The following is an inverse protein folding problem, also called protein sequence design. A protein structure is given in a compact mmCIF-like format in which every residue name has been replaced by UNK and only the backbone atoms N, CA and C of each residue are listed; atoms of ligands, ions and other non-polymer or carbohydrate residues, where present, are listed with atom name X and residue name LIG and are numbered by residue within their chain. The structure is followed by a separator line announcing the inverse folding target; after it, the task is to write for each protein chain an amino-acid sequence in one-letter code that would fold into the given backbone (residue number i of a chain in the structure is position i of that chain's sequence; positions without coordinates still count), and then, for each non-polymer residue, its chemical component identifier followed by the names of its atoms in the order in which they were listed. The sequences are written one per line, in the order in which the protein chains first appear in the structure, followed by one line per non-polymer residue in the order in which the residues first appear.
data_IF_328337167669
#
_entry.id   IF_328337167669
#
_cell.length_a   1.000
_cell.length_b   1.000
_cell.length_c   1.000
_cell.angle_alpha   90.00
_cell.angle_beta   90.00
_cell.angle_gamma   90.00
#
_symmetry.space_group_name_H-M   'P 1'
#
loop_
_entity.id
_entity.type
_entity.pdbx_description
1 polymer ?
#
# COMPACT_ATOMS: atom_id res chain seq x y z
N UNK A 1 -2.09 0.75 28.65
CA UNK A 1 -3.09 -0.55 28.76
C UNK A 1 -2.55 -1.85 29.70
N UNK A 2 -2.77 -1.87 31.03
CA UNK A 2 -2.32 -2.87 31.52
C UNK A 2 -1.90 -4.45 31.35
N UNK A 3 -1.14 -4.80 31.28
CA UNK A 3 -0.85 -6.46 30.99
C UNK A 3 -0.82 -7.30 31.94
N UNK A 4 -1.75 -8.39 32.49
CA UNK A 4 -1.99 -8.83 33.84
C UNK A 4 -0.35 -9.66 33.64
N UNK A 5 -0.24 -9.31 35.46
CA UNK A 5 1.39 -9.57 36.07
C UNK A 5 1.51 -10.63 35.59
N UNK A 6 0.82 -12.18 35.29
CA UNK A 6 0.92 -13.11 35.03
C UNK A 6 1.13 -13.47 33.26
N UNK A 7 0.72 -12.76 32.31
CA UNK A 7 1.03 -13.01 31.43
C UNK A 7 2.95 -12.23 31.66
N UNK A 8 2.58 -11.03 31.89
CA UNK A 8 4.36 -10.53 32.26
C UNK A 8 5.37 -11.22 32.26
N UNK A 9 5.11 -11.73 33.62
CA UNK A 9 5.83 -12.88 34.04
C UNK A 9 6.08 -14.05 33.04
N UNK A 10 5.27 -14.43 32.38
CA UNK A 10 5.54 -15.64 31.28
C UNK A 10 6.23 -15.15 29.81
N UNK A 11 5.73 -13.71 29.53
CA UNK A 11 6.45 -13.22 28.18
C UNK A 11 8.48 -12.95 28.81
N UNK A 12 8.43 -12.49 29.67
CA UNK A 12 9.73 -12.39 30.69
C UNK A 12 10.33 -13.60 30.72
N UNK A 13 9.58 -14.73 31.05
CA UNK A 13 10.91 -16.03 31.40
C UNK A 13 10.92 -16.70 29.82
N UNK A 14 10.06 -16.08 28.51
CA UNK A 14 9.92 -16.63 27.63
C UNK A 14 11.25 -15.33 26.38
N UNK A 15 11.04 -14.82 26.98
CA UNK A 15 12.69 -13.90 26.33
C UNK A 15 14.27 -13.91 26.98
N UNK A 16 13.99 -14.86 28.52
CA UNK A 16 15.50 -14.79 29.09
C UNK A 16 16.02 -16.06 28.84
N UNK A 17 17.37 -16.17 28.87
CA UNK A 17 18.26 -17.64 28.80
C UNK A 17 18.08 -17.96 27.09
N UNK A 18 17.99 -17.19 26.11
CA UNK A 18 17.68 -17.50 25.00
C UNK A 18 18.72 -18.12 24.32
N UNK A 19 19.17 -18.90 23.57
CA UNK A 19 20.28 -19.44 22.87
C UNK A 19 20.26 -19.91 21.46
N UNK A 20 20.69 -19.57 20.48
CA UNK A 20 21.31 -19.26 19.14
C UNK A 20 22.26 -20.28 18.06
N UNK A 21 21.93 -20.98 17.66
CA UNK A 21 23.19 -21.58 16.75
C UNK A 21 22.78 -21.22 15.03
N UNK A 22 23.51 -21.31 13.99
CA UNK A 22 23.29 -21.47 12.81
C UNK A 22 23.83 -22.80 12.37
N UNK A 23 22.62 -23.74 11.50
CA UNK A 23 22.66 -24.80 10.81
C UNK A 23 22.82 -24.33 9.32
N UNK A 24 24.28 -25.00 8.96
CA UNK A 24 24.46 -24.51 7.06
C UNK A 24 25.49 -25.45 6.57
N UNK A 25 24.43 -25.86 5.29
CA UNK A 25 24.99 -27.46 4.51
C UNK A 25 25.27 -28.55 6.04
N UNK A 26 24.22 -29.10 6.88
CA UNK A 26 24.48 -29.83 7.94
C UNK A 26 25.25 -29.53 9.04
N UNK A 27 26.20 -28.74 8.85
CA UNK A 27 27.19 -28.29 10.40
C UNK A 27 26.41 -27.39 11.05
N UNK A 28 26.66 -27.30 12.53
CA UNK A 28 26.03 -26.45 13.16
C UNK A 28 27.56 -25.99 13.83
N UNK A 29 26.84 -24.27 14.10
CA UNK A 29 28.07 -23.41 14.90
C UNK A 29 28.12 -23.87 16.33
N UNK A 30 28.63 -23.14 17.20
CA UNK A 30 28.63 -23.34 19.10
C UNK A 30 27.18 -22.61 18.97
N UNK A 31 27.23 -22.69 20.21
CA UNK A 31 25.69 -21.72 20.47
C UNK A 31 26.18 -20.38 21.41
N UNK A 32 25.46 -19.31 20.80
CA UNK A 32 25.57 -18.39 21.32
C UNK A 32 24.32 -17.68 22.31
N UNK A 33 24.09 -16.53 23.36
CA UNK A 33 23.30 -16.60 23.87
C UNK A 33 22.68 -15.19 23.12
N UNK A 34 21.36 -15.13 23.04
CA UNK A 34 20.31 -14.36 22.92
C UNK A 34 20.04 -13.05 23.93
N UNK A 35 20.81 -11.46 23.40
CA UNK A 35 20.93 -11.03 24.63
C UNK A 35 19.88 -9.46 24.45
N UNK A 36 19.04 -9.68 23.26
CA UNK A 36 18.35 -9.10 22.67
C UNK A 36 16.78 -9.33 21.95
N UNK A 37 16.53 -8.63 21.24
CA UNK A 37 15.16 -8.93 20.49
C UNK A 37 14.21 -9.69 20.91
N UNK A 38 13.31 -10.23 20.06
CA UNK A 38 12.22 -11.12 19.93
C UNK A 38 12.56 -12.09 19.40
N UNK A 39 12.02 -13.30 19.63
CA UNK A 39 12.13 -14.73 18.53
C UNK A 39 11.31 -14.53 16.88
N UNK A 40 12.64 -14.90 15.65
CA UNK A 40 11.23 -14.38 14.78
C UNK A 40 11.14 -15.65 15.13
N UNK A 41 9.73 -15.62 14.10
CA UNK A 41 8.43 -16.46 13.57
C UNK A 41 7.54 -16.91 14.77
N UNK A 42 8.30 -16.06 15.51
CA UNK A 42 7.02 -16.41 17.10
C UNK A 42 5.47 -15.29 16.29
N UNK A 43 4.78 -15.81 16.72
CA UNK A 43 3.28 -15.00 17.08
C UNK A 43 2.98 -13.72 18.11
N UNK A 44 4.01 -13.82 19.09
CA UNK A 44 4.12 -12.95 20.14
C UNK A 44 4.85 -11.73 19.56
N UNK A 45 6.15 -12.13 19.21
CA UNK A 45 7.59 -10.93 18.33
C UNK A 45 6.85 -9.80 17.41
N UNK A 46 6.06 -9.95 16.82
CA UNK A 46 5.46 -8.57 15.67
C UNK A 46 4.61 -7.55 16.81
N UNK A 47 3.75 -8.30 17.91
CA UNK A 47 3.33 -7.91 18.78
C UNK A 47 3.99 -7.21 19.88
N UNK A 48 4.78 -7.43 20.40
CA UNK A 48 6.17 -6.95 21.02
C UNK A 48 6.68 -5.97 20.59
N UNK A 49 7.36 -6.36 19.78
CA UNK A 49 8.17 -5.07 19.08
C UNK A 49 7.26 -3.58 18.25
N UNK A 50 5.76 -4.29 18.20
CA UNK A 50 5.14 -2.78 17.81
C UNK A 50 4.44 -2.08 19.29
N UNK A 51 4.40 -3.01 20.53
CA UNK A 51 4.69 -2.27 21.74
C UNK A 51 5.24 -1.76 22.42
N UNK A 52 6.68 -2.30 22.03
CA UNK A 52 8.22 -1.47 22.06
C UNK A 52 8.20 -0.08 21.34
N UNK A 53 7.71 0.25 20.43
CA UNK A 53 8.02 1.46 19.37
C UNK A 53 6.68 1.91 18.99
N UNK A 54 5.96 1.93 20.58
CA UNK A 54 4.34 2.95 20.60
C UNK A 54 4.82 4.35 20.53
N UNK A 55 5.90 4.48 21.70
CA UNK A 55 6.35 5.65 22.22
C UNK A 55 7.19 6.21 21.32
N UNK A 56 7.94 5.77 19.98
CA UNK A 56 8.64 6.45 19.27
C UNK A 56 7.86 7.37 18.62
N UNK A 57 8.60 8.63 18.48
CA UNK A 57 8.44 10.14 18.19
C UNK A 57 6.91 10.28 18.44
N UNK A 58 6.37 10.02 19.66
CA UNK A 58 5.15 11.03 20.21
C UNK A 58 5.30 12.21 20.48
N UNK A 59 6.59 12.89 20.40
CA UNK A 59 6.95 14.47 20.72
C UNK A 59 7.05 15.44 19.29
N UNK A 60 7.09 13.97 18.00
CA UNK A 60 7.16 14.74 16.78
C UNK A 60 6.21 16.09 16.81
N UNK A 61 6.79 17.02 16.10
CA UNK A 61 5.55 17.92 15.48
C UNK A 61 5.01 17.67 13.65
N UNK A 62 5.61 16.62 13.34
CA UNK A 62 6.02 15.95 12.24
C UNK A 62 4.63 14.89 11.47
N UNK A 63 4.75 14.69 10.39
CA UNK A 63 3.55 13.59 10.25
C UNK A 63 4.31 11.61 10.54
N UNK A 64 4.24 11.18 11.49
CA UNK A 64 5.00 10.08 11.74
C UNK A 64 4.24 8.73 11.36
N UNK A 65 4.95 7.83 10.33
CA UNK A 65 3.38 6.86 9.95
C UNK A 65 5.19 5.80 10.54
N UNK A 66 4.46 4.51 11.21
CA UNK A 66 5.30 3.54 11.76
C UNK A 66 4.72 2.21 11.19
N UNK A 67 5.13 0.98 10.18
CA UNK A 67 4.80 -0.23 10.11
C UNK A 67 5.83 -1.06 10.18
N UNK A 68 5.77 -1.90 11.30
CA UNK A 68 6.50 -2.74 11.82
C UNK A 68 8.10 -1.72 12.11
N UNK A 69 9.14 -2.51 11.54
CA UNK A 69 10.12 -1.49 11.60
C UNK A 69 10.29 -0.41 10.20
N UNK A 70 9.79 -0.38 9.49
CA UNK A 70 9.33 0.58 8.97
C UNK A 70 8.97 2.19 9.37
N UNK A 71 10.02 3.18 9.65
CA UNK A 71 9.39 4.39 9.98
C UNK A 71 9.27 5.47 9.00
N UNK A 72 8.52 6.22 8.99
CA UNK A 72 8.63 7.54 7.72
C UNK A 72 7.84 9.13 8.27
N UNK A 73 8.87 9.56 8.33
CA UNK A 73 8.70 10.99 8.75
C UNK A 73 8.59 12.06 7.94
N UNK A 74 6.97 12.99 7.86
CA UNK A 74 6.97 13.61 6.88
C UNK A 74 6.28 14.63 7.43
N UNK A 75 6.88 15.75 6.63
CA UNK A 75 6.28 17.39 7.30
C UNK A 75 6.45 18.28 5.90
N UNK A 76 5.93 19.49 6.03
CA UNK A 76 5.87 21.09 5.35
C UNK A 76 7.32 21.18 5.39
N UNK A 77 7.99 21.43 4.49
CA UNK A 77 9.15 22.04 4.14
C UNK A 77 9.37 23.42 3.47
N UNK A 78 8.75 24.33 3.47
CA UNK A 78 8.08 25.31 2.59
C UNK A 78 9.31 26.84 3.03
N UNK A 79 9.43 27.02 4.75
CA UNK A 79 10.40 27.78 5.26
C UNK A 79 11.83 27.03 5.76
N UNK A 80 12.86 28.07 6.39
CA UNK A 80 13.59 27.22 7.32
C UNK A 80 13.11 26.70 8.22
N UNK A 81 12.27 27.51 8.93
CA UNK A 81 11.75 27.02 10.18
C UNK A 81 11.21 25.46 10.57
N UNK A 82 10.55 25.59 9.65
CA UNK A 82 10.12 23.87 8.67
C UNK A 82 11.32 23.16 8.80
N UNK A 83 12.36 23.24 8.22
CA UNK A 83 13.59 22.43 8.28
C UNK A 83 13.96 22.03 9.51
N UNK A 84 14.23 23.17 10.71
CA UNK A 84 14.43 23.10 11.71
C UNK A 84 13.51 22.14 13.01
N UNK A 85 12.04 22.01 11.99
CA UNK A 85 11.32 21.33 12.60
C UNK A 85 11.46 20.00 12.45
N UNK A 86 11.87 19.39 11.68
CA UNK A 86 11.68 18.70 11.00
C UNK A 86 13.28 18.03 11.39
N UNK A 87 13.97 18.47 11.38
CA UNK A 87 15.39 18.21 12.29
C UNK A 87 15.40 18.19 13.66
N UNK A 88 14.95 18.79 14.49
CA UNK A 88 14.55 18.00 15.92
C UNK A 88 13.78 16.93 15.68
N UNK A 89 12.93 17.07 14.87
CA UNK A 89 12.04 15.87 15.06
C UNK A 89 12.68 14.02 14.95
N UNK A 90 14.03 14.79 14.47
CA UNK A 90 15.61 13.41 13.40
C UNK A 90 16.27 13.57 14.58
N UNK A 91 16.31 14.53 15.30
CA UNK A 91 17.25 14.58 16.60
C UNK A 91 16.44 13.35 17.53
N UNK A 92 15.29 13.97 18.06
CA UNK A 92 14.20 12.96 19.13
C UNK A 92 13.90 11.71 18.77
N UNK A 93 14.25 11.60 17.33
CA UNK A 93 14.15 9.75 16.98
C UNK A 93 15.50 8.99 17.77
N UNK A 94 16.48 9.96 17.13
CA UNK A 94 18.10 9.09 17.44
C UNK A 94 18.27 9.09 19.00
N UNK A 95 17.89 10.21 19.64
CA UNK A 95 17.59 10.09 21.35
C UNK A 95 16.92 9.14 21.71
N UNK A 96 15.70 8.63 21.33
CA UNK A 96 14.74 7.81 21.74
C UNK A 96 15.60 6.01 21.05
N UNK A 97 16.26 5.99 19.88
CA UNK A 97 16.74 5.00 19.59
C UNK A 97 17.77 5.21 20.83
N UNK A 98 18.78 5.83 21.62
CA UNK A 98 19.95 5.88 22.35
C UNK A 98 18.99 5.19 23.22
N UNK A 99 18.25 5.77 23.99
CA UNK A 99 17.78 5.25 25.11
C UNK A 99 16.74 3.70 25.24
N UNK A 100 16.44 3.84 24.41
CA UNK A 100 16.16 2.53 23.90
C UNK A 100 17.19 1.24 23.75
N UNK A 101 18.17 1.60 23.21
CA UNK A 101 19.28 0.97 22.60
C UNK A 101 18.44 0.08 21.50
N UNK A 102 17.92 0.72 20.62
CA UNK A 102 17.88 0.04 19.32
C UNK A 102 18.64 0.66 18.09
N UNK A 103 19.12 0.60 17.35
CA UNK A 103 19.76 1.60 16.49
C UNK A 103 19.18 1.58 15.09
N UNK A 104 19.10 2.67 14.92
CA UNK A 104 18.74 2.90 13.31
C UNK A 104 19.83 2.60 12.00
N UNK A 105 19.43 1.85 11.07
CA UNK A 105 20.31 1.90 10.52
C UNK A 105 20.42 3.05 9.25
N UNK A 106 21.60 3.82 9.85
CA UNK A 106 21.33 5.31 9.03
C UNK A 106 21.54 5.44 7.87
N UNK A 107 22.48 4.19 7.44
CA UNK A 107 22.51 3.84 5.45
C UNK A 107 21.49 3.50 4.68
N UNK A 108 20.59 3.04 5.35
CA UNK A 108 19.19 2.82 4.75
C UNK A 108 18.12 3.95 4.61
N UNK A 109 18.30 4.93 6.05
CA UNK A 109 18.01 5.92 5.63
C UNK A 109 17.85 7.18 4.61
N UNK A 110 16.63 7.52 4.19
CA UNK A 110 17.01 8.15 3.10
C UNK A 110 15.47 9.39 3.11
N UNK A 111 15.86 10.12 2.27
CA UNK A 111 15.52 11.74 2.34
C UNK A 111 14.69 11.50 0.84
N UNK A 112 13.40 12.37 0.36
CA UNK A 112 12.64 12.16 -0.80
C UNK A 112 11.86 13.81 -0.32
N UNK A 113 12.18 14.61 -1.54
CA UNK A 113 11.84 16.45 -1.50
C UNK A 113 10.47 15.99 -2.57
N UNK A 114 9.67 16.14 -2.26
CA UNK A 114 8.08 16.03 -2.79
C UNK A 114 7.99 17.94 -3.21
N UNK A 115 7.47 17.52 -4.44
CA UNK A 115 6.72 18.20 -4.84
C UNK A 115 7.94 19.41 -5.87
N UNK A 116 7.32 20.47 -6.68
CA UNK A 116 8.18 20.97 -8.20
C UNK A 116 8.84 22.23 -6.64
N UNK A 117 8.38 22.91 -6.24
CA UNK A 117 8.83 23.80 -5.23
C UNK A 117 9.45 23.46 -3.87
N UNK A 118 10.05 22.20 -3.80
CA UNK A 118 10.57 21.79 -2.26
C UNK A 118 12.13 22.67 -2.46
N UNK A 119 12.50 23.20 -1.02
CA UNK A 119 13.61 23.84 -1.35
C UNK A 119 14.88 23.09 -1.39
N UNK A 120 14.40 21.53 -1.22
CA UNK A 120 15.63 20.64 -0.81
C UNK A 120 16.69 20.87 0.35
N UNK A 121 16.42 21.05 1.34
CA UNK A 121 16.64 21.07 2.16
C UNK A 121 18.10 19.59 2.82
N UNK A 122 18.80 19.97 3.50
CA UNK A 122 19.65 18.78 4.31
C UNK A 122 19.00 18.33 5.36
N UNK A 123 19.24 17.22 5.51
CA UNK A 123 19.40 16.14 6.94
C UNK A 123 19.83 15.12 7.32
N UNK A 124 20.27 15.45 8.70
CA UNK A 124 21.04 14.50 9.10
C UNK A 124 20.14 13.57 10.27
N UNK A 125 20.78 12.28 10.42
CA UNK A 125 20.09 11.47 11.34
C UNK A 125 21.25 10.84 12.08
N UNK A 126 21.33 11.76 13.69
CA UNK A 126 22.53 11.84 14.53
C UNK A 126 24.10 12.61 13.48
N UNK A 127 25.12 11.75 13.36
CA UNK A 127 26.11 12.10 12.76
C UNK A 127 25.74 11.91 10.96
N UNK A 128 24.68 11.12 10.61
CA UNK A 128 25.05 11.05 8.99
C UNK A 128 24.36 11.71 8.58
N UNK A 129 24.59 12.07 7.63
CA UNK A 129 24.04 13.12 6.09
C UNK A 129 22.94 11.83 5.66
N UNK A 130 21.78 12.46 5.40
CA UNK A 130 20.36 11.59 4.93
C UNK A 130 20.74 11.86 3.28
N UNK A 131 20.96 10.57 2.28
CA UNK A 131 21.11 10.53 1.09
C UNK A 131 19.58 11.24 0.38
N UNK A 132 19.76 11.97 -0.34
CA UNK A 132 18.69 12.73 -1.66
C UNK A 132 18.37 11.74 -2.13
N UNK A 133 17.14 10.99 -2.62
CA UNK A 133 16.34 9.88 -3.51
C UNK A 133 15.05 11.16 -4.65
N UNK A 134 15.27 10.72 -5.42
CA UNK A 134 14.81 10.73 -6.58
C UNK A 134 13.14 9.88 -6.66
N UNK A 135 13.34 8.65 -6.24
CA UNK A 135 12.44 7.58 -6.33
C UNK A 135 13.16 6.17 -4.79
N UNK A 136 12.25 5.89 -4.59
CA UNK A 136 12.18 5.06 -3.19
C UNK A 136 10.73 4.20 -3.19
N UNK A 137 11.09 2.70 -2.61
CA UNK A 137 10.41 1.58 -2.51
C UNK A 137 9.79 1.54 -1.17
N UNK A 138 8.83 2.47 -1.01
CA UNK A 138 7.77 1.82 0.06
C UNK A 138 6.99 0.97 0.29
N UNK A 139 7.01 -0.24 0.88
CA UNK A 139 5.95 -0.95 1.48
C UNK A 139 5.72 -1.94 0.35
N UNK A 140 6.81 -2.12 -0.90
CA UNK A 140 6.74 -2.92 -2.56
C UNK A 140 6.42 -2.27 -3.29
N UNK A 141 6.19 -0.38 -3.06
CA UNK A 141 5.51 0.20 -4.15
C UNK A 141 6.84 1.60 -4.60
N UNK A 142 7.05 1.60 -5.90
CA UNK A 142 8.05 2.08 -5.86
C UNK A 142 7.25 3.72 -6.14
N UNK A 143 7.47 4.96 -5.39
CA UNK A 143 6.83 5.85 -5.41
C UNK A 143 8.45 6.82 -6.18
N UNK A 144 7.62 7.72 -6.94
CA UNK A 144 8.84 8.89 -7.14
C UNK A 144 8.62 10.18 -6.40
N UNK A 145 9.19 11.19 -6.63
CA UNK A 145 9.62 12.60 -5.99
C UNK A 145 8.44 13.31 -6.78
N UNK A 146 8.02 13.19 -7.69
CA UNK A 146 7.15 13.30 -8.31
C UNK A 146 5.72 13.03 -8.50
N UNK A 147 5.75 12.07 -7.42
CA UNK A 147 4.16 11.49 -7.35
C UNK A 147 3.38 10.77 -8.41
N UNK A 148 3.88 10.79 -10.03
CA UNK A 148 3.57 10.56 -11.22
C UNK A 148 3.06 9.08 -11.12
N UNK A 149 3.78 7.86 -10.19
CA UNK A 149 3.69 6.81 -10.08
C UNK A 149 4.07 5.90 -12.00
N UNK A 150 4.57 7.03 -12.97
CA UNK A 150 4.99 6.16 -13.86
C UNK A 150 6.32 4.50 -14.05
N UNK A 151 7.13 5.55 -12.80
CA UNK A 151 8.03 4.09 -12.54
C UNK A 151 7.45 2.83 -11.96
N UNK A 152 6.57 3.22 -11.12
CA UNK A 152 5.64 2.03 -10.46
C UNK A 152 5.04 1.18 -11.21
N UNK A 153 4.48 2.01 -13.03
CA UNK A 153 3.38 1.14 -13.52
C UNK A 153 4.55 0.66 -14.42
N UNK A 154 5.88 0.75 -14.75
CA UNK A 154 6.79 0.45 -15.55
C UNK A 154 7.32 -1.09 -14.47
N UNK A 155 7.50 -0.93 -13.66
CA UNK A 155 8.12 -2.39 -12.76
C UNK A 155 6.93 -3.13 -13.11
N UNK A 156 5.55 -2.59 -12.71
CA UNK A 156 4.27 -3.99 -11.90
C UNK A 156 4.12 -4.56 -13.61
N UNK A 157 4.42 -3.98 -14.87
CA UNK A 157 4.01 -4.07 -16.17
C UNK A 157 5.19 -5.01 -16.72
N UNK A 158 7.04 -4.35 -16.06
CA UNK A 158 7.85 -5.66 -16.53
C UNK A 158 7.55 -6.74 -15.69
N UNK A 159 7.26 -7.37 -14.68
CA UNK A 159 7.11 -8.17 -13.26
C UNK A 159 5.89 -9.07 -13.71
N UNK A 160 4.37 -8.42 -14.10
CA UNK A 160 3.39 -8.98 -14.59
C UNK A 160 4.09 -10.07 -16.10
N UNK A 161 4.87 -9.14 -16.79
CA UNK A 161 5.32 -10.10 -18.56
C UNK A 161 6.23 -10.93 -18.29
N UNK A 162 6.81 -10.71 -17.26
CA UNK A 162 7.98 -11.78 -16.89
C UNK A 162 6.67 -13.26 -16.42
N UNK A 163 5.78 -13.31 -15.90
CA UNK A 163 5.20 -14.08 -15.14
C UNK A 163 4.10 -14.87 -16.22
N UNK A 164 3.86 -13.63 -17.36
CA UNK A 164 2.95 -13.96 -18.52
C UNK A 164 3.88 -15.38 -19.44
N UNK A 165 5.63 -15.06 -19.38
CA UNK A 165 6.45 -15.63 -20.40
C UNK A 165 6.70 -16.79 -19.96
N UNK A 166 7.04 -17.02 -18.22
CA UNK A 166 7.08 -18.36 -17.75
C UNK A 166 6.08 -19.12 -18.27
N UNK A 167 4.44 -18.47 -18.21
CA UNK A 167 3.66 -19.45 -18.16
C UNK A 167 3.14 -19.77 -19.66
N UNK A 168 3.85 -18.79 -20.80
CA UNK A 168 3.83 -19.05 -21.42
C UNK A 168 4.80 -20.61 -22.21
N UNK A 169 5.78 -20.61 -21.83
CA UNK A 169 6.77 -21.62 -21.77
C UNK A 169 6.55 -22.53 -21.27
N UNK A 170 6.02 -22.35 -20.06
CA UNK A 170 5.80 -24.01 -19.39
C UNK A 170 4.31 -24.25 -19.13
N UNK A 171 3.63 -23.65 -19.84
CA UNK A 171 2.24 -24.33 -20.03
C UNK A 171 1.94 -24.88 -21.04
N UNK A 172 1.82 -25.56 -21.96
CA UNK A 172 1.39 -26.35 -23.26
C UNK A 172 -0.53 -25.92 -23.30
N UNK A 173 -1.26 -26.22 -22.45
CA UNK A 173 -2.29 -25.81 -23.10
C UNK A 173 -2.67 -24.19 -22.85
N UNK A 174 -3.70 -24.14 -23.84
CA UNK A 174 -4.27 -22.93 -24.21
C UNK A 174 -5.53 -22.64 -23.93
N UNK A 175 -6.38 -23.46 -22.98
CA UNK A 175 -7.71 -23.55 -22.55
C UNK A 175 -7.95 -22.76 -21.47
N UNK A 176 -9.25 -22.18 -21.85
CA UNK A 176 -9.97 -21.39 -20.84
C UNK A 176 -10.04 -20.81 -19.54
N UNK A 177 -10.08 -22.50 -19.00
CA UNK A 177 -10.38 -22.33 -17.62
C UNK A 177 -8.68 -22.47 -17.02
N UNK A 178 -7.57 -23.10 -17.22
CA UNK A 178 -6.09 -23.03 -16.96
C UNK A 178 -5.68 -21.55 -17.15
N UNK A 179 -5.20 -20.92 -18.55
CA UNK A 179 -4.77 -19.73 -18.69
C UNK A 179 -5.98 -18.65 -17.80
N UNK A 180 -7.24 -18.35 -17.62
CA UNK A 180 -7.09 -17.79 -16.75
C UNK A 180 -7.42 -18.14 -15.13
N UNK A 181 -7.29 -19.29 -15.01
CA UNK A 181 -6.84 -19.45 -13.55
C UNK A 181 -5.38 -18.43 -13.50
N UNK A 182 -4.48 -19.18 -14.29
CA UNK A 182 -3.29 -18.66 -14.17
C UNK A 182 -2.78 -17.29 -13.83
N UNK A 183 -3.71 -16.46 -15.39
CA UNK A 183 -3.51 -15.19 -14.90
C UNK A 183 -4.21 -14.38 -13.52
N UNK A 184 -5.06 -15.14 -13.27
CA UNK A 184 -6.12 -14.53 -12.10
C UNK A 184 -4.94 -14.55 -10.80
N UNK A 185 -4.10 -15.72 -10.73
CA UNK A 185 -3.40 -16.45 -10.04
C UNK A 185 -1.76 -15.26 -9.74
N UNK A 186 -1.18 -15.46 -10.86
CA UNK A 186 -0.15 -15.31 -10.94
C UNK A 186 0.28 -13.98 -11.51
N UNK A 187 -0.47 -13.68 -12.51
CA UNK A 187 -0.16 -11.90 -13.22
C UNK A 187 -0.63 -11.75 -12.78
N UNK A 188 -2.01 -11.07 -12.51
CA UNK A 188 -3.08 -10.39 -12.12
C UNK A 188 -2.33 -9.46 -10.96
N UNK A 189 -1.96 -10.28 -9.47
CA UNK A 189 -1.37 -9.57 -8.32
C UNK A 189 -0.01 -8.35 -8.91
N UNK A 190 0.52 -8.98 -9.84
CA UNK A 190 1.24 -7.43 -10.13
C UNK A 190 0.97 -6.09 -10.50
N UNK A 191 -0.46 -6.52 -11.27
CA UNK A 191 -0.98 -5.21 -11.56
C UNK A 191 -2.17 -4.70 -10.83
N UNK A 192 -2.44 -5.34 -10.02
CA UNK A 192 -3.49 -4.73 -8.69
C UNK A 192 -3.17 -4.49 -7.32
N UNK A 193 -1.61 -4.75 -7.16
CA UNK A 193 -0.98 -4.32 -5.56
C UNK A 193 -1.01 -3.33 -5.25
N UNK A 194 -1.95 -2.83 -4.18
CA UNK A 194 -1.65 -1.28 -3.63
C UNK A 194 -2.50 -0.22 -4.89
N UNK A 195 -3.18 -0.70 -6.21
CA UNK A 195 -3.37 0.00 -6.92
C UNK A 195 -4.14 1.13 -6.42
N UNK A 196 -4.64 1.47 -5.36
CA UNK A 196 -5.38 2.93 -4.66
C UNK A 196 -4.43 4.08 -4.92
N UNK A 197 -3.31 3.00 -4.07
CA UNK A 197 -2.19 4.15 -3.71
C UNK A 197 -1.68 5.14 -5.03
N UNK A 198 -0.82 3.83 -6.21
CA UNK A 198 -0.18 4.28 -7.04
C UNK A 198 -1.38 4.34 -8.26
N UNK A 199 -2.19 3.82 -8.69
CA UNK A 199 -3.03 4.19 -9.94
C UNK A 199 -2.75 5.68 -10.94
N UNK A 200 -2.23 4.91 -12.26
CA UNK A 200 -1.80 5.85 -13.38
C UNK A 200 -2.12 6.77 -13.49
N UNK A 201 -0.97 7.67 -13.56
CA UNK A 201 -1.61 9.32 -13.88
C UNK A 201 -1.76 9.07 -15.10
N UNK A 202 -1.02 9.23 -16.07
CA UNK A 202 -0.70 9.06 -17.39
C UNK A 202 -1.97 7.74 -18.22
N UNK A 203 -2.23 8.31 -19.69
CA UNK A 203 -3.14 7.15 -20.13
C UNK A 203 -2.07 6.46 -20.91
N UNK A 204 -0.88 6.80 -20.95
CA UNK A 204 0.16 5.91 -21.51
C UNK A 204 0.81 5.07 -20.32
N UNK A 205 0.39 4.57 -19.38
CA UNK A 205 0.48 3.79 -18.08
C UNK A 205 -0.40 3.42 -18.29
N UNK A 206 -1.50 3.52 -18.06
CA UNK A 206 -3.10 2.95 -18.33
C UNK A 206 -2.83 2.08 -19.58
N UNK A 207 -2.39 2.37 -20.67
CA UNK A 207 -2.40 1.83 -21.65
C UNK A 207 -1.26 0.42 -21.70
N UNK A 208 0.27 0.44 -20.93
CA UNK A 208 1.20 -0.39 -20.78
C UNK A 208 0.60 -1.00 -19.76
N UNK A 209 -0.15 -1.08 -18.92
CA UNK A 209 -0.96 -2.02 -17.93
C UNK A 209 -1.92 -3.04 -18.54
N UNK A 210 -2.96 -2.35 -19.42
CA UNK A 210 -3.92 -2.60 -20.17
C UNK A 210 -3.27 -3.78 -21.01
N UNK A 211 -2.37 -3.49 -21.63
CA UNK A 211 -1.69 -4.57 -22.89
C UNK A 211 -1.17 -5.87 -22.29
N UNK A 212 -0.58 -6.09 -21.04
CA UNK A 212 -0.56 -7.37 -20.37
C UNK A 212 -1.76 -8.14 -20.24
N UNK A 213 -2.90 -7.85 -20.15
CA UNK A 213 -4.28 -8.53 -20.21
C UNK A 213 -4.52 -8.83 -21.37
N UNK A 214 -4.67 -7.37 -22.56
CA UNK A 214 -4.22 -7.94 -24.10
C UNK A 214 -3.61 -9.26 -24.73
N UNK A 215 -2.47 -9.20 -23.93
CA UNK A 215 -1.37 -10.28 -24.55
C UNK A 215 -2.01 -11.80 -23.38
N UNK A 216 -2.44 -11.76 -22.20
CA UNK A 216 -2.74 -12.90 -21.77
C UNK A 216 -4.10 -13.71 -22.05
N UNK A 217 -5.11 -12.58 -22.64
CA UNK A 217 -6.34 -13.07 -23.26
C UNK A 217 -5.77 -13.68 -24.30
N UNK A 218 -5.37 -13.21 -25.41
CA UNK A 218 -5.10 -13.28 -26.40
C UNK A 218 -4.06 -14.74 -27.04
N UNK A 219 -3.54 -14.91 -25.99
CA UNK A 219 -3.12 -16.48 -25.45
C UNK A 219 -3.96 -18.02 -25.13
N UNK A 220 -5.27 -17.27 -25.05
CA UNK A 220 -6.50 -18.31 -24.88
C UNK A 220 -6.94 -19.09 -26.07
N UNK A 221 -7.54 -20.41 -26.46
CA UNK A 221 -7.29 -20.69 -27.98
C UNK A 221 -8.65 -20.55 -27.86
N UNK A 222 -9.08 -19.57 -29.09
CA UNK A 222 -10.23 -19.64 -29.78
C UNK A 222 -10.42 -17.48 -29.25
N UNK A 223 -9.58 -17.31 -29.02
CA UNK A 223 -9.44 -15.42 -28.79
C UNK A 223 -8.95 -15.15 -29.91
N UNK A 224 -8.06 -15.57 -30.29
CA UNK A 224 -7.17 -14.79 -31.25
C UNK A 224 -7.15 -13.71 -31.97
N UNK A 225 -8.73 -13.77 -32.41
CA UNK A 225 -9.53 -13.38 -33.81
C UNK A 225 -10.61 -12.33 -33.07
N UNK A 226 -10.62 -12.21 -31.63
CA UNK A 226 -11.94 -11.49 -31.36
C UNK A 226 -11.35 -9.94 -30.85
N UNK A 227 -11.96 -9.17 -30.88
CA UNK A 227 -11.50 -8.05 -30.44
C UNK A 227 -11.52 -8.02 -28.50
N UNK A 228 -10.46 -7.13 -28.10
CA UNK A 228 -10.37 -6.89 -26.43
C UNK A 228 -11.81 -7.12 -25.80
N UNK A 229 -12.34 -6.11 -26.20
CA UNK A 229 -14.02 -5.82 -25.28
C UNK A 229 -14.80 -7.21 -25.10
N UNK A 230 -14.66 -8.06 -26.77
CA UNK A 230 -15.37 -9.63 -26.98
C UNK A 230 -14.90 -10.34 -25.87
N UNK A 231 -13.28 -10.46 -26.05
CA UNK A 231 -13.02 -11.59 -24.67
C UNK A 231 -12.44 -11.35 -23.69
N UNK A 232 -12.84 -10.04 -23.14
CA UNK A 232 -13.46 -10.27 -21.64
C UNK A 232 -14.70 -10.52 -21.53
N UNK A 233 -15.74 -10.17 -22.18
CA UNK A 233 -16.82 -11.04 -22.02
C UNK A 233 -16.87 -12.24 -22.23
N UNK A 234 -16.38 -12.96 -23.13
CA UNK A 234 -16.27 -14.28 -23.20
C UNK A 234 -15.69 -15.10 -22.01
N UNK A 235 -14.28 -13.99 -21.39
CA UNK A 235 -14.09 -14.73 -19.96
C UNK A 235 -14.28 -14.41 -18.95
N UNK A 236 -15.35 -13.59 -18.95
CA UNK A 236 -16.14 -13.19 -17.62
C UNK A 236 -14.88 -11.93 -16.74
N UNK A 237 -14.41 -11.05 -17.48
CA UNK A 237 -13.04 -10.57 -17.18
C UNK A 237 -13.70 -8.79 -17.27
N UNK A 238 -13.25 -7.80 -16.60
CA UNK A 238 -13.15 -6.65 -16.37
C UNK A 238 -11.85 -5.93 -16.74
N UNK A 239 -11.69 -5.35 -17.46
CA UNK A 239 -10.19 -4.19 -17.94
C UNK A 239 -9.76 -4.02 -16.78
N UNK A 240 -8.24 -3.36 -16.99
CA UNK A 240 -7.92 -3.24 -15.59
C UNK A 240 -8.46 -2.14 -14.69
N UNK A 241 -8.88 -0.85 -15.79
CA UNK A 241 -9.28 0.40 -15.49
C UNK A 241 -10.93 -0.22 -14.70
N UNK A 242 -11.58 -0.92 -14.93
CA UNK A 242 -12.96 -1.01 -14.00
C UNK A 242 -11.92 -1.75 -12.68
N UNK A 243 -10.97 -3.10 -12.57
CA UNK A 243 -10.37 -3.31 -11.37
C UNK A 243 -10.25 -2.39 -10.59
N UNK A 244 -9.78 -1.48 -11.29
CA UNK A 244 -9.00 -0.39 -10.54
C UNK A 244 -10.26 0.68 -9.83
N UNK A 245 -11.22 1.01 -10.09
CA UNK A 245 -12.29 1.46 -9.83
C UNK A 245 -13.36 0.42 -8.76
N UNK A 246 -13.31 -1.10 -9.41
CA UNK A 246 -13.49 -1.38 -8.19
C UNK A 246 -12.99 -1.53 -6.92
N UNK A 247 -11.37 -1.76 -6.63
CA UNK A 247 -10.75 -2.19 -5.98
C UNK A 247 -11.05 -0.52 -4.77
N UNK A 248 -10.73 0.80 -5.61
CA UNK A 248 -11.61 1.97 -5.51
C UNK A 248 -12.46 2.25 -4.38
N UNK A 249 -13.27 1.53 -4.85
CA UNK A 249 -14.82 1.59 -4.25
C UNK A 249 -14.87 0.41 -2.93
N UNK A 250 -14.38 -0.76 -3.22
CA UNK A 250 -14.61 -1.53 -1.71
C UNK A 250 -12.91 -0.83 -0.75
N UNK A 251 -12.12 0.01 -1.04
CA UNK A 251 -11.65 0.49 -0.15
C UNK A 251 -12.04 2.11 0.22
N UNK A 252 -12.98 2.60 -0.40
CA UNK A 252 -14.12 3.80 0.03
C UNK A 252 -15.00 2.87 1.55
N UNK A 253 -15.65 1.71 0.89
CA UNK A 253 -16.66 1.09 2.02
C UNK A 253 -15.95 0.69 3.38
N UNK A 254 -15.12 0.11 2.63
CA UNK A 254 -14.01 -0.25 3.86
C UNK A 254 -13.50 1.28 5.01
N UNK A 255 -13.08 1.87 4.12
CA UNK A 255 -13.26 3.59 5.06
C UNK A 255 -14.30 4.30 5.63
N UNK A 256 -15.60 4.06 5.16
CA UNK A 256 -16.69 4.33 5.22
C UNK A 256 -17.74 4.05 6.74
N UNK A 257 -17.38 2.81 6.61
CA UNK A 257 -17.96 1.67 7.29
C UNK A 257 -17.10 1.07 8.88
N UNK A 258 -16.17 2.11 8.87
CA UNK A 258 -15.04 1.47 10.50
C UNK A 258 -14.61 0.82 10.36
N UNK A 259 -14.23 -0.45 9.11
CA UNK A 259 -13.25 -1.72 8.50
C UNK A 259 -12.04 -1.40 8.81
N UNK A 260 -11.58 -0.47 8.04
CA UNK A 260 -10.19 -0.12 8.23
C UNK A 260 -10.19 1.60 9.25
N UNK A 261 -9.55 1.43 10.36
CA UNK A 261 -9.43 2.23 11.65
C UNK A 261 -9.74 3.58 11.42
N UNK A 262 -9.72 4.31 12.68
CA UNK A 262 -9.91 5.81 13.11
C UNK A 262 -9.46 6.69 11.41
N UNK A 263 -8.61 6.46 11.04
CA UNK A 263 -7.78 7.06 9.90
C UNK A 263 -8.95 7.52 9.02
N UNK A 264 -9.86 6.37 8.55
CA UNK A 264 -10.78 6.80 7.67
C UNK A 264 -11.98 7.76 7.36
N UNK A 265 -12.12 8.55 8.76
CA UNK A 265 -13.09 9.70 9.10
C UNK A 265 -12.02 10.88 8.69
N UNK A 266 -10.85 10.67 8.78
CA UNK A 266 -9.90 11.88 8.44
C UNK A 266 -9.94 11.81 6.87
N UNK A 267 -9.96 11.12 6.41
CA UNK A 267 -9.83 10.91 4.69
C UNK A 267 -10.96 11.07 3.97
N UNK A 268 -12.23 11.42 4.35
CA UNK A 268 -13.14 10.61 3.72
C UNK A 268 -14.64 11.16 4.60
N UNK A 269 -14.74 12.99 4.47
CA UNK A 269 -16.04 13.36 5.08
C UNK A 269 -17.33 12.89 4.37
N UNK A 270 -18.42 12.66 5.26
CA UNK A 270 -19.94 12.74 4.78
C UNK A 270 -20.48 14.01 4.43
N UNK A 271 -20.81 14.38 3.32
CA UNK A 271 -21.87 15.50 2.84
C UNK A 271 -22.92 15.92 3.64
N UNK A 272 -22.86 16.79 4.51
CA UNK A 272 -23.87 17.35 5.26
C UNK A 272 -25.34 17.93 4.45
N UNK A 273 -24.78 18.50 2.84
CA UNK A 273 -26.37 18.69 1.96
C UNK A 273 -27.49 17.69 2.30
N UNK A 274 -28.48 17.95 2.70
CA UNK A 274 -29.30 16.88 2.61
C UNK A 274 -30.33 16.73 1.49
N UNK A 275 -30.33 18.29 0.71
CA UNK A 275 -31.38 18.18 0.09
C UNK A 275 -31.18 17.83 -1.62
N UNK A 276 -30.38 16.72 -1.85
CA UNK A 276 -30.54 15.93 -2.75
C UNK A 276 -30.39 14.66 -2.54
N UNK A 277 -31.27 13.73 -3.63
CA UNK A 277 -31.38 12.45 -3.84
C UNK A 277 -30.37 11.87 -3.38
N UNK A 278 -29.93 11.79 -2.09
CA UNK A 278 -28.67 10.68 -1.98
C UNK A 278 -28.50 9.42 -1.82
N UNK A 279 -27.65 8.76 -2.25
CA UNK A 279 -27.83 7.16 -1.75
C UNK A 279 -27.18 6.90 0.12
N UNK A 280 -27.19 7.88 0.53
CA UNK A 280 -27.50 7.76 2.37
C UNK A 280 -26.07 7.62 2.75
N UNK A 281 -24.78 7.85 1.76
CA UNK A 281 -23.74 7.84 2.27
C UNK A 281 -22.78 8.95 1.36
N UNK A 282 -23.31 9.65 0.81
CA UNK A 282 -22.61 11.02 0.22
C UNK A 282 -21.76 11.47 1.09
N UNK A 283 -20.28 11.61 -0.28
CA UNK A 283 -19.29 12.23 0.37
C UNK A 283 -18.77 13.39 -0.22
N UNK A 284 -18.57 14.33 0.54
CA UNK A 284 -18.09 15.69 0.18
C UNK A 284 -16.78 16.15 -0.72
N UNK A 285 -17.00 16.08 -1.81
CA UNK A 285 -15.93 16.70 -2.58
C UNK A 285 -14.89 18.06 -2.17
N UNK A 286 -13.97 17.28 -2.02
CA UNK A 286 -12.77 18.52 -1.76
C UNK A 286 -12.16 19.25 -3.04
N UNK A 287 -12.21 20.46 -2.89
CA UNK A 287 -11.58 21.30 -4.23
C UNK A 287 -9.86 20.61 -3.91
N UNK A 288 -9.74 20.84 -5.15
CA UNK A 288 -8.32 20.76 -5.52
C UNK A 288 -7.48 21.82 -6.57
N UNK A 289 -6.17 22.53 -6.28
CA UNK A 289 -5.57 23.09 -7.61
C UNK A 289 -4.59 22.26 -8.11
N UNK A 290 -4.04 20.91 -7.94
CA UNK A 290 -2.81 20.28 -8.65
C UNK A 290 -3.50 19.10 -9.21
N UNK A 291 -3.25 19.27 -10.60
CA UNK A 291 -4.17 17.85 -11.44
C UNK A 291 -4.03 16.47 -10.72
N UNK A 292 -1.96 16.63 -10.20
CA UNK A 292 -1.78 15.29 -9.14
C UNK A 292 -3.06 15.32 -8.23
N UNK A 293 -3.73 15.56 -7.58
CA UNK A 293 -4.46 15.76 -6.44
C UNK A 293 -5.88 15.14 -6.85
N UNK A 294 -5.71 15.10 -8.11
CA UNK A 294 -7.08 14.64 -8.54
C UNK A 294 -7.42 13.44 -8.57
N UNK A 295 -5.74 12.77 -8.69
CA UNK A 295 -5.64 10.97 -8.56
C UNK A 295 -5.69 10.78 -7.63
N UNK A 296 -5.68 11.23 -6.33
CA UNK A 296 -5.04 10.80 -5.30
C UNK A 296 -6.89 10.30 -4.66
N UNK A 297 -6.81 8.82 -4.17
CA UNK A 297 -8.02 8.56 -4.24
C UNK A 297 -9.23 9.19 -3.25
N UNK A 298 -8.66 9.87 -2.09
CA UNK A 298 -9.90 10.71 -1.44
C UNK A 298 -10.59 11.77 -2.99
N UNK A 299 -10.13 11.99 -3.93
CA UNK A 299 -10.71 12.73 -4.54
C UNK A 299 -11.32 11.77 -6.32
N UNK A 300 -10.60 10.97 -6.61
CA UNK A 300 -11.22 10.38 -7.65
C UNK A 300 -11.94 9.58 -7.52
N UNK A 301 -11.97 8.89 -6.38
CA UNK A 301 -12.95 7.75 -5.64
C UNK A 301 -14.56 8.23 -5.89
N UNK A 302 -14.42 9.76 -5.04
CA UNK A 302 -15.44 10.09 -4.10
C UNK A 302 -16.66 10.43 -5.28
N UNK A 303 -16.33 10.86 -6.87
CA UNK A 303 -17.64 10.74 -8.09
C UNK A 303 -18.30 9.88 -7.74
N UNK A 304 -17.48 8.60 -8.59
CA UNK A 304 -18.02 7.37 -8.65
C UNK A 304 -18.24 6.84 -7.27
N UNK A 305 -18.70 6.65 -6.15
CA UNK A 305 -19.04 6.35 -5.37
C UNK A 305 -20.40 7.31 -4.70
N UNK A 306 -20.26 8.42 -5.16
CA UNK A 306 -21.35 9.60 -5.07
C UNK A 306 -22.42 8.89 -6.21
N UNK A 307 -22.45 7.81 -6.96
CA UNK A 307 -23.14 7.42 -8.02
C UNK A 307 -23.73 6.41 -7.98
N UNK A 308 -22.88 5.71 -6.72
CA UNK A 308 -23.35 4.28 -6.19
C UNK A 308 -24.79 4.71 -5.86
N UNK A 309 -26.28 3.49 -6.08
CA UNK A 309 -27.07 3.04 -5.66
C UNK A 309 -27.20 3.06 -4.00
N UNK A 310 -28.37 3.53 -3.25
CA UNK A 310 -28.78 3.44 -1.66
C UNK A 310 -28.25 1.91 -1.74
N UNK A 311 -28.63 0.83 -2.43
CA UNK A 311 -28.57 -0.39 -2.36
C UNK A 311 -27.49 -1.42 -1.99
N UNK A 312 -26.56 -0.94 -2.88
CA UNK A 312 -24.83 -0.94 -2.60
C UNK A 312 -24.51 -0.18 -1.57
N UNK A 313 -24.21 0.80 -1.60
CA UNK A 313 -23.68 1.74 -0.42
C UNK A 313 -24.03 1.44 1.16
N UNK A 314 -25.10 0.67 1.24
CA UNK A 314 -25.96 0.70 2.27
C UNK A 314 -25.95 -0.81 2.60
N UNK A 315 -24.77 -1.70 1.78
CA UNK A 315 -24.95 -3.00 2.04
C UNK A 315 -24.47 -3.21 3.99
N UNK A 316 -24.77 -4.32 4.03
CA UNK A 316 -24.58 -4.66 5.36
C UNK A 316 -23.25 -5.38 5.84
N UNK A 317 -22.48 -5.89 4.67
CA UNK A 317 -21.17 -6.40 5.07
C UNK A 317 -20.89 -6.15 4.02
N UNK A 318 -19.08 -6.68 3.66
CA UNK A 318 -18.20 -6.41 2.39
C UNK A 318 -18.80 -7.27 1.36
N UNK A 319 -19.48 -8.56 1.51
CA UNK A 319 -19.37 -9.15 0.65
C UNK A 319 -21.14 -9.35 0.01
N UNK A 320 -21.23 -8.71 0.53
CA UNK A 320 -22.78 -8.01 -0.06
C UNK A 320 -22.42 -6.67 -0.82
N UNK A 321 -21.71 -5.73 -0.87
CA UNK A 321 -21.44 -4.34 -1.11
C UNK A 321 -20.91 -5.17 -2.33
N UNK A 322 -19.49 -6.16 -2.49
CA UNK A 322 -18.77 -6.55 -3.60
C UNK A 322 -19.92 -7.15 -5.04
N UNK A 323 -20.93 -7.63 -4.28
CA UNK A 323 -21.85 -8.04 -5.25
C UNK A 323 -22.46 -7.32 -5.44
N UNK A 324 -23.36 -6.07 -4.92
CA UNK A 324 -24.00 -5.07 -5.06
C UNK A 324 -23.21 -4.29 -6.25
N UNK A 325 -21.99 -4.35 -6.18
CA UNK A 325 -20.90 -3.13 -7.18
C UNK A 325 -21.09 -3.92 -8.03
N UNK A 326 -20.50 -4.73 -8.04
CA UNK A 326 -20.28 -5.91 -9.52
C UNK A 326 -21.44 -5.91 -10.26
N UNK A 327 -22.74 -5.98 -10.12
CA UNK A 327 -23.89 -5.80 -10.72
C UNK A 327 -24.26 -4.51 -11.22
N UNK A 328 -24.10 -3.51 -10.54
CA UNK A 328 -23.90 -2.29 -10.88
C UNK A 328 -22.82 -1.96 -12.25
N UNK A 329 -21.41 -2.36 -12.01
CA UNK A 329 -20.39 -2.38 -13.11
C UNK A 329 -20.53 -2.86 -14.60
N UNK A 330 -21.60 -4.21 -14.60
CA UNK A 330 -21.70 -4.97 -15.28
C UNK A 330 -22.83 -3.97 -16.06
N UNK A 331 -23.93 -3.40 -15.63
CA UNK A 331 -24.79 -2.59 -16.13
C UNK A 331 -24.24 -1.30 -17.07
N UNK A 332 -22.95 -0.75 -16.65
CA UNK A 332 -22.10 0.29 -16.98
C UNK A 332 -21.54 0.31 -18.30
N UNK A 333 -21.35 -1.40 -18.93
CA UNK A 333 -20.48 -1.74 -19.38
C UNK A 333 -21.54 -2.07 -21.35
#
# INVERSE_FOLDING_TARGET
MGINRKIERRIRNWLKGRLQRILLKGELSGWREVTSGVPQGSVLGPILFNLFITDLGTKSGSVLIKFADDTKLGAIASLEKDRDILQEDLDDLVNWSNSNRMKFNSEKCKVMHLGINNKNFSYKLGTHQLEVMEEEKDLGVLVDHRMTMSRQCDMAVKKANAVLGCIRRGISSRDKEVLVLLYKALVRPHLEYCVQFWSPMFKKDEFKLEQVQRRATRMIRGMENLSYERRLKELGLFSLTEIRLRGDMIALYKYIRGINTREGEELFKLSTNVDTRTNGYKLATRKFRLEIRQRFLTIRGVKFWNSLPREAVGAKDLSGFKIKLDKFMEEMV
#
